data_IF_820477078102
#
_entry.id   IF_820477078102
#
_cell.length_a   1.000
_cell.length_b   1.000
_cell.length_c   1.000
_cell.angle_alpha   90.00
_cell.angle_beta   90.00
_cell.angle_gamma   90.00
#
_symmetry.space_group_name_H-M   'P 1'
#
loop_
_entity.id
_entity.type
_entity.pdbx_description
1 polymer ?
#
# COMPACT_ATOMS: atom_id res chain seq x y z
N UNK A 1 17.73 14.31 7.64
CA UNK A 1 17.48 12.88 8.24
C UNK A 1 18.93 11.97 7.92
N UNK A 2 19.76 12.46 7.05
CA UNK A 2 21.03 11.38 7.07
C UNK A 2 22.07 11.99 8.17
N UNK A 3 22.01 13.33 8.39
CA UNK A 3 22.93 14.02 9.31
C UNK A 3 22.75 13.12 10.29
N UNK A 4 21.42 13.03 10.59
CA UNK A 4 20.75 12.99 12.06
C UNK A 4 21.35 10.94 12.43
N UNK A 5 20.91 9.89 11.78
CA UNK A 5 21.31 8.92 11.75
C UNK A 5 22.80 8.76 11.61
N UNK A 6 23.54 9.52 10.99
CA UNK A 6 24.99 9.35 10.72
C UNK A 6 25.56 9.08 12.47
N UNK A 7 25.05 10.64 13.05
CA UNK A 7 25.21 10.94 14.25
C UNK A 7 24.74 9.48 15.35
N UNK A 8 23.49 9.54 15.20
CA UNK A 8 22.94 8.19 16.19
C UNK A 8 23.75 7.03 15.98
N UNK A 9 24.34 6.50 14.86
CA UNK A 9 25.32 5.25 14.64
C UNK A 9 26.92 5.82 15.20
N UNK A 10 27.57 6.91 14.81
CA UNK A 10 27.91 7.21 15.82
C UNK A 10 28.41 7.28 17.00
N UNK A 11 27.34 8.05 18.01
CA UNK A 11 26.77 7.88 19.45
C UNK A 11 26.44 6.36 19.73
N UNK A 12 26.08 5.17 19.09
CA UNK A 12 25.83 3.98 19.44
C UNK A 12 27.35 3.28 19.77
N UNK A 13 28.37 3.17 18.49
CA UNK A 13 29.15 3.09 18.58
C UNK A 13 30.70 3.27 19.97
N UNK A 14 29.98 4.69 19.87
CA UNK A 14 31.09 5.17 21.30
C UNK A 14 30.46 4.76 21.99
N UNK A 15 28.92 4.79 22.69
CA UNK A 15 28.81 3.64 23.58
C UNK A 15 28.92 2.34 23.77
N UNK A 16 29.06 1.66 22.64
CA UNK A 16 29.45 0.03 22.48
C UNK A 16 30.77 0.40 22.98
N UNK A 17 31.79 0.98 22.57
CA UNK A 17 33.40 0.80 23.19
C UNK A 17 33.53 1.45 24.35
N UNK A 18 33.26 2.09 24.84
CA UNK A 18 33.08 2.41 26.71
C UNK A 18 32.31 0.99 27.33
N UNK A 19 31.22 0.44 27.03
CA UNK A 19 30.94 -0.58 27.56
C UNK A 19 32.17 -1.84 27.43
N UNK A 20 32.78 -1.93 26.02
CA UNK A 20 33.50 -3.01 25.94
C UNK A 20 35.29 -2.80 26.77
N UNK A 21 35.26 -1.29 26.81
CA UNK A 21 36.62 -0.78 27.83
C UNK A 21 36.40 -0.75 29.21
N UNK A 22 35.06 -0.95 29.92
CA UNK A 22 34.55 -0.90 31.33
C UNK A 22 34.88 -2.61 31.44
N UNK A 23 34.35 -3.59 30.68
CA UNK A 23 34.66 -4.73 30.82
C UNK A 23 35.78 -5.05 30.72
N UNK A 24 36.82 -4.64 30.01
CA UNK A 24 38.11 -4.76 30.07
C UNK A 24 39.08 -4.08 31.07
N UNK A 25 38.92 -3.16 31.82
CA UNK A 25 39.27 -2.76 33.28
C UNK A 25 38.82 -3.90 33.89
N UNK A 26 37.31 -4.36 34.09
CA UNK A 26 36.81 -5.43 35.39
C UNK A 26 37.54 -6.87 35.08
N UNK A 27 38.29 -6.93 33.45
CA UNK A 27 38.93 -8.07 33.70
C UNK A 27 40.38 -8.07 34.46
N UNK A 28 40.99 -6.78 34.17
CA UNK A 28 42.48 -6.49 34.49
C UNK A 28 43.00 -5.95 35.27
N UNK A 29 41.84 -5.33 36.15
CA UNK A 29 41.87 -5.02 37.52
C UNK A 29 42.61 -5.29 38.73
N UNK A 30 42.78 -6.88 38.47
CA UNK A 30 43.07 -7.83 39.90
C UNK A 30 44.51 -8.11 39.67
N UNK A 31 45.37 -7.94 38.14
CA UNK A 31 46.32 -8.14 38.00
C UNK A 31 47.33 -6.98 37.75
N UNK A 32 48.19 -6.68 38.71
CA UNK A 32 48.42 -4.95 39.58
C UNK A 32 50.02 -5.30 38.15
N UNK A 33 49.76 -5.71 37.27
CA UNK A 33 51.07 -5.55 36.34
C UNK A 33 50.80 -4.57 34.98
N UNK A 34 50.08 -3.93 34.98
CA UNK A 34 50.07 -2.93 33.85
C UNK A 34 50.33 -1.54 34.22
N UNK A 35 51.36 -1.66 33.75
CA UNK A 35 52.10 -0.05 33.57
C UNK A 35 51.15 1.30 33.06
N UNK A 36 50.90 2.44 33.79
CA UNK A 36 49.95 3.42 33.26
C UNK A 36 49.96 4.27 31.88
N UNK A 37 51.28 3.70 31.25
CA UNK A 37 52.08 3.85 29.98
C UNK A 37 51.54 3.30 28.94
N UNK A 38 51.15 2.14 29.57
CA UNK A 38 50.45 0.55 28.26
C UNK A 38 48.97 1.21 28.35
N UNK A 39 48.62 1.54 29.42
CA UNK A 39 47.13 1.86 29.92
C UNK A 39 46.60 3.14 28.73
N UNK A 40 47.56 4.36 29.22
CA UNK A 40 46.77 5.51 28.51
C UNK A 40 47.04 4.89 26.97
N UNK A 41 48.01 4.35 26.23
CA UNK A 41 48.07 4.05 25.22
C UNK A 41 46.79 3.01 24.61
N UNK A 42 46.53 2.23 25.24
CA UNK A 42 45.05 1.18 25.03
C UNK A 42 43.99 2.22 24.77
N UNK A 43 43.76 2.98 25.90
CA UNK A 43 42.67 4.37 25.88
C UNK A 43 42.62 5.02 24.65
N UNK A 44 43.76 5.37 24.11
CA UNK A 44 43.72 6.26 22.45
C UNK A 44 43.83 5.53 21.85
N UNK A 45 44.22 4.23 21.37
CA UNK A 45 43.72 3.16 20.33
C UNK A 45 42.50 2.73 20.49
N UNK A 46 41.76 2.70 21.71
CA UNK A 46 40.57 2.33 21.66
C UNK A 46 39.36 3.09 21.40
N UNK A 47 39.82 4.44 21.34
CA UNK A 47 39.07 5.68 20.81
C UNK A 47 39.10 6.41 19.61
N UNK A 48 40.58 6.18 18.95
CA UNK A 48 40.81 6.80 18.17
C UNK A 48 40.53 5.39 16.76
N UNK A 49 41.02 4.76 16.88
CA UNK A 49 40.51 3.59 15.80
C UNK A 49 39.23 4.02 15.34
N UNK A 50 38.48 3.85 16.09
CA UNK A 50 36.68 3.18 16.02
C UNK A 50 36.17 5.33 15.32
N UNK A 51 36.85 5.89 15.62
CA UNK A 51 36.17 7.06 15.47
C UNK A 51 36.96 7.47 13.92
N UNK A 52 38.18 7.22 13.59
CA UNK A 52 38.90 7.21 12.43
C UNK A 52 37.95 6.57 11.60
N UNK A 53 37.91 4.82 11.69
CA UNK A 53 37.13 3.91 11.01
C UNK A 53 35.53 4.36 10.57
N UNK A 54 35.40 4.90 11.17
CA UNK A 54 34.06 5.62 10.91
C UNK A 54 33.71 6.65 10.37
N UNK A 55 34.60 7.18 10.18
CA UNK A 55 34.78 8.93 9.30
C UNK A 55 35.15 8.08 7.92
N UNK A 56 36.23 7.03 7.94
CA UNK A 56 36.56 6.46 6.87
C UNK A 56 35.76 5.61 6.12
N UNK A 57 34.65 5.10 6.43
CA UNK A 57 33.64 4.40 6.42
C UNK A 57 32.59 4.77 5.49
N UNK A 58 32.30 5.89 6.43
CA UNK A 58 30.93 7.27 6.17
C UNK A 58 31.99 8.03 5.07
N UNK A 59 33.08 8.00 4.37
CA UNK A 59 33.46 8.66 3.29
C UNK A 59 33.33 7.88 2.09
N UNK A 60 33.36 6.71 2.06
CA UNK A 60 33.79 5.32 1.12
C UNK A 60 32.22 5.57 0.71
N UNK A 61 32.98 5.39 -0.79
CA UNK A 61 31.69 5.52 -2.17
C UNK A 61 30.60 3.74 -1.32
N UNK A 62 31.28 2.76 -0.76
CA UNK A 62 30.58 1.38 -0.53
C UNK A 62 29.82 2.13 0.53
N UNK A 63 30.32 2.63 1.40
CA UNK A 63 29.31 2.57 2.54
C UNK A 63 27.85 3.97 1.86
N UNK A 64 28.54 4.85 0.94
CA UNK A 64 27.31 5.26 0.34
C UNK A 64 26.02 4.57 -0.30
N UNK A 65 26.41 3.41 -0.79
CA UNK A 65 25.96 2.58 -1.97
C UNK A 65 25.11 1.57 -0.31
N UNK A 66 25.87 1.14 0.65
CA UNK A 66 25.25 0.58 1.43
C UNK A 66 24.00 0.69 2.17
N UNK A 67 24.25 2.47 2.83
CA UNK A 67 23.01 2.73 3.26
C UNK A 67 22.01 3.37 2.11
N UNK A 68 22.30 3.35 1.16
CA UNK A 68 21.16 3.22 0.19
C UNK A 68 20.55 2.33 -0.06
N UNK A 69 20.92 1.00 -0.11
CA UNK A 69 20.82 -0.28 -0.09
C UNK A 69 19.84 -0.56 1.55
N UNK A 70 19.88 -0.30 2.31
CA UNK A 70 19.35 -0.23 3.87
C UNK A 70 18.37 0.69 3.86
N UNK A 71 18.61 1.32 2.96
CA UNK A 71 17.65 3.09 3.57
C UNK A 71 17.12 3.47 1.89
N UNK A 72 16.86 2.55 1.26
CA UNK A 72 16.05 2.84 -0.16
C UNK A 72 15.22 4.81 0.13
N UNK A 73 16.04 5.63 -0.69
CA UNK A 73 15.39 6.71 -0.60
C UNK A 73 13.46 6.57 -1.09
N UNK A 74 12.71 6.96 0.20
CA UNK A 74 11.28 7.07 -0.20
C UNK A 74 10.93 7.08 -1.49
N UNK A 75 11.08 6.67 -2.33
CA UNK A 75 10.61 6.69 -4.09
C UNK A 75 9.66 8.26 -3.50
N UNK A 76 9.15 9.49 -4.22
CA UNK A 76 8.51 10.51 -4.22
C UNK A 76 7.28 10.05 -4.41
N UNK A 77 6.75 10.62 -3.65
CA UNK A 77 4.63 10.10 -3.54
C UNK A 77 4.50 10.31 -4.98
N UNK A 78 5.06 11.44 -5.66
CA UNK A 78 4.61 12.10 -7.08
C UNK A 78 5.58 10.97 -7.97
N UNK A 79 5.95 10.36 -7.69
CA UNK A 79 6.60 9.21 -8.64
C UNK A 79 5.82 7.93 -8.49
N UNK A 80 5.28 7.68 -7.21
CA UNK A 80 4.67 6.48 -7.39
C UNK A 80 3.63 6.71 -7.74
N UNK A 81 2.96 8.18 -7.75
CA UNK A 81 1.36 8.67 -9.21
C UNK A 81 1.98 8.81 -10.03
N UNK A 82 2.18 8.95 -10.51
CA UNK A 82 3.13 9.23 -12.07
C UNK A 82 3.33 7.69 -12.44
N UNK A 83 3.62 6.58 -11.58
CA UNK A 83 3.49 5.01 -12.12
C UNK A 83 1.84 4.35 -12.24
N UNK A 84 0.96 5.27 -10.90
CA UNK A 84 -0.07 4.64 -10.78
C UNK A 84 -0.87 5.29 -11.90
N UNK A 85 -0.32 6.45 -12.30
CA UNK A 85 -1.20 7.63 -13.51
C UNK A 85 -1.05 6.39 -14.97
N UNK A 86 0.02 5.70 -15.05
CA UNK A 86 0.35 4.60 -16.32
C UNK A 86 -0.43 3.73 -16.22
N UNK A 87 -1.16 3.00 -15.12
CA UNK A 87 -2.01 2.05 -14.67
C UNK A 87 -3.02 2.20 -14.71
N UNK A 88 -3.75 3.53 -14.20
CA UNK A 88 -5.83 3.44 -14.66
C UNK A 88 -6.20 3.58 -15.89
N UNK A 89 -4.99 3.57 -17.05
CA UNK A 89 -5.51 3.86 -18.75
C UNK A 89 -6.88 3.08 -19.61
N UNK A 90 -6.56 1.26 -18.84
CA UNK A 90 -7.20 0.53 -20.06
C UNK A 90 -8.62 0.05 -19.54
N UNK A 91 -8.66 0.28 -18.54
CA UNK A 91 -10.64 -0.14 -17.92
C UNK A 91 -11.10 0.76 -17.10
N UNK A 92 -11.78 2.10 -18.15
CA UNK A 92 -12.57 3.15 -17.03
C UNK A 92 -14.26 2.37 -17.64
N UNK A 93 -14.70 2.33 -16.49
CA UNK A 93 -15.73 2.19 -16.02
C UNK A 93 -16.71 2.39 -17.04
N UNK A 94 -17.98 1.71 -17.23
CA UNK A 94 -18.81 2.08 -18.62
C UNK A 94 -19.95 3.55 -18.23
N UNK A 95 -20.00 4.13 -18.23
CA UNK A 95 -21.35 5.76 -18.73
C UNK A 95 -22.16 4.47 -18.60
N UNK A 96 -23.04 5.74 -17.08
CA UNK A 96 -24.43 4.77 -17.60
C UNK A 96 -25.46 4.82 -18.94
N UNK A 97 -26.19 4.37 -19.34
CA UNK A 97 -26.85 4.11 -20.49
C UNK A 97 -27.86 6.01 -20.54
N UNK A 98 -27.84 6.27 -21.23
CA UNK A 98 -28.63 7.47 -21.38
C UNK A 98 -27.60 8.99 -20.87
N UNK A 99 -26.50 8.60 -19.88
CA UNK A 99 -25.65 9.56 -19.55
C UNK A 99 -24.67 9.83 -20.60
N UNK A 100 -23.96 11.44 -20.61
CA UNK A 100 -23.09 11.99 -21.60
C UNK A 100 -22.09 12.32 -20.58
N UNK A 101 -20.63 12.20 -20.76
CA UNK A 101 -19.89 12.74 -19.59
C UNK A 101 -19.62 14.05 -20.48
N UNK A 102 -19.20 15.08 -19.66
CA UNK A 102 -19.16 16.23 -20.03
C UNK A 102 -17.55 16.75 -19.06
N UNK A 103 -16.77 17.45 -20.15
CA UNK A 103 -15.73 17.81 -19.19
C UNK A 103 -15.38 19.65 -19.50
N UNK A 104 -15.28 20.62 -18.39
CA UNK A 104 -14.35 21.51 -19.29
C UNK A 104 -13.37 21.53 -20.02
N UNK A 105 -13.02 22.45 -20.96
CA UNK A 105 -11.67 22.70 -21.39
C UNK A 105 -10.69 23.13 -20.26
N UNK A 106 -10.67 23.57 -19.41
CA UNK A 106 -10.06 24.06 -18.11
C UNK A 106 -10.42 23.98 -16.95
N UNK A 107 -10.04 23.26 -16.00
CA UNK A 107 -10.58 23.13 -14.58
C UNK A 107 -9.82 24.12 -14.03
N UNK A 108 -10.72 24.86 -13.33
CA UNK A 108 -9.83 26.28 -12.02
C UNK A 108 -8.63 25.24 -11.79
N UNK A 109 -7.45 26.26 -11.56
CA UNK A 109 -6.11 25.51 -10.92
C UNK A 109 -6.18 24.82 -9.45
N UNK A 110 -6.27 23.79 -8.80
CA UNK A 110 -6.24 22.78 -8.32
C UNK A 110 -4.82 22.87 -7.65
N UNK A 111 -4.67 23.09 -6.55
CA UNK A 111 -3.35 23.30 -5.78
C UNK A 111 -3.26 21.71 -5.81
N UNK A 112 -2.05 21.33 -6.37
CA UNK A 112 -1.90 19.65 -6.45
C UNK A 112 -1.34 19.32 -4.79
N UNK A 113 -2.18 18.70 -4.14
CA UNK A 113 -1.99 17.95 -3.16
C UNK A 113 -2.40 16.66 -3.31
N UNK A 114 -1.20 15.82 -3.07
CA UNK A 114 -1.33 14.74 -2.65
C UNK A 114 -2.16 13.94 -1.99
N UNK A 115 -3.08 13.09 -2.44
CA UNK A 115 -3.71 12.26 -1.81
C UNK A 115 -3.20 11.77 -0.94
N UNK A 116 -3.90 11.86 0.76
CA UNK A 116 -2.77 11.25 1.73
C UNK A 116 -3.62 10.02 2.24
N UNK A 117 -2.14 9.09 1.68
CA UNK A 117 -2.26 7.67 2.11
C UNK A 117 -3.02 6.91 2.67
N UNK A 118 -3.57 7.74 3.91
CA UNK A 118 -4.11 6.99 4.91
C UNK A 118 -5.61 6.78 4.50
N UNK A 119 -6.18 7.30 3.56
CA UNK A 119 -7.04 7.28 2.98
C UNK A 119 -7.43 5.65 2.58
N UNK A 120 -8.07 4.99 3.21
CA UNK A 120 -8.55 3.78 3.24
C UNK A 120 -9.37 3.93 1.74
N UNK A 121 -9.28 3.71 0.26
CA UNK A 121 -9.90 3.68 -1.21
C UNK A 121 -11.46 3.10 -0.51
N UNK A 122 -12.22 4.29 -0.31
CA UNK A 122 -13.49 3.62 -0.93
C UNK A 122 -13.71 2.97 -2.91
N UNK A 123 -13.61 1.93 -2.99
CA UNK A 123 -13.40 1.07 -3.94
C UNK A 123 -14.64 1.08 -5.12
N UNK A 124 -15.50 2.21 -4.68
CA UNK A 124 -16.90 2.23 -5.38
C UNK A 124 -16.33 3.64 -6.16
N UNK A 125 -16.80 2.90 -7.45
CA UNK A 125 -17.08 3.68 -8.77
C UNK A 125 -18.11 4.67 -8.91
N UNK A 126 -18.02 6.10 -9.01
CA UNK A 126 -19.20 6.90 -8.72
C UNK A 126 -19.52 7.84 -10.59
N UNK A 127 -20.57 7.88 -11.02
CA UNK A 127 -20.86 9.09 -12.17
C UNK A 127 -21.46 9.98 -11.30
N UNK A 128 -20.76 11.25 -11.12
CA UNK A 128 -21.38 12.43 -10.63
C UNK A 128 -21.67 13.26 -11.65
N UNK A 129 -22.86 14.43 -11.34
CA UNK A 129 -22.88 15.72 -12.04
C UNK A 129 -22.43 16.69 -10.90
N UNK A 130 -21.52 17.50 -11.26
CA UNK A 130 -20.87 18.34 -10.48
C UNK A 130 -20.23 20.05 -10.97
N UNK A 131 -20.99 20.69 -9.66
CA UNK A 131 -20.68 22.38 -10.02
C UNK A 131 -19.49 22.92 -9.57
N UNK A 132 -18.80 23.26 -10.14
CA UNK A 132 -17.47 23.71 -10.05
C UNK A 132 -17.30 25.44 -9.34
N UNK A 133 -16.27 26.06 -9.06
CA UNK A 133 -16.32 27.54 -8.33
C UNK A 133 -17.35 28.72 -9.21
N UNK A 134 -16.67 28.26 -10.63
CA UNK A 134 -17.41 28.90 -11.76
C UNK A 134 -18.56 28.68 -12.24
N UNK A 135 -19.28 28.04 -11.70
CA UNK A 135 -20.89 27.70 -11.90
C UNK A 135 -21.03 26.86 -13.05
N UNK A 136 -20.16 26.16 -13.40
CA UNK A 136 -19.67 25.41 -15.00
C UNK A 136 -20.45 24.10 -14.49
N UNK A 137 -21.43 23.22 -14.99
CA UNK A 137 -21.44 21.98 -14.90
C UNK A 137 -20.60 20.74 -15.67
N UNK A 138 -19.92 20.27 -14.85
CA UNK A 138 -19.34 18.35 -15.24
C UNK A 138 -20.42 17.61 -15.13
N UNK A 139 -19.86 16.56 -15.94
CA UNK A 139 -20.34 14.88 -15.43
C UNK A 139 -19.19 14.16 -15.85
N UNK A 140 -19.05 13.72 -14.49
CA UNK A 140 -17.31 12.76 -14.46
C UNK A 140 -17.48 11.30 -13.92
N UNK A 141 -17.40 10.25 -14.38
CA UNK A 141 -16.86 9.29 -13.46
C UNK A 141 -15.37 9.49 -12.54
N UNK A 142 -15.70 9.08 -11.08
CA UNK A 142 -14.43 8.97 -10.13
C UNK A 142 -14.66 7.68 -9.41
N UNK A 143 -13.21 7.52 -8.70
CA UNK A 143 -13.54 6.44 -8.24
C UNK A 143 -13.00 7.29 -6.57
N UNK A 144 -13.66 7.00 -5.49
CA UNK A 144 -13.73 7.65 -4.18
C UNK A 144 -12.39 7.00 -3.78
N UNK A 145 -11.13 7.55 -3.27
CA UNK A 145 -9.92 7.44 -2.86
C UNK A 145 -10.09 7.74 -1.19
N UNK A 146 -10.85 8.82 -0.81
CA UNK A 146 -10.92 9.48 0.85
C UNK A 146 -12.00 10.32 0.57
N UNK A 147 -12.18 10.53 1.99
CA UNK A 147 -13.06 11.75 2.32
C UNK A 147 -12.59 12.18 3.71
N UNK A 148 -12.51 13.54 3.18
CA UNK A 148 -12.06 14.82 4.38
C UNK A 148 -13.53 15.93 5.11
N UNK A 149 -12.94 16.39 5.94
CA UNK A 149 -14.01 17.37 6.75
C UNK A 149 -13.76 18.30 6.18
N UNK A 150 -14.62 19.19 5.24
CA UNK A 150 -14.21 20.65 4.54
C UNK A 150 -14.61 21.60 5.43
N UNK A 151 -15.34 21.66 6.60
CA UNK A 151 -15.74 22.83 7.47
C UNK A 151 -17.35 22.79 7.20
N UNK A 152 -17.95 23.18 8.56
CA UNK A 152 -19.49 23.47 8.26
C UNK A 152 -20.53 21.94 8.01
N UNK A 153 -19.80 20.96 8.35
CA UNK A 153 -20.68 19.63 8.20
C UNK A 153 -20.16 18.68 7.06
N UNK A 154 -19.80 20.07 5.85
CA UNK A 154 -19.27 19.67 4.49
C UNK A 154 -18.04 18.39 4.58
N UNK A 155 -17.98 17.99 3.12
CA UNK A 155 -16.87 17.71 3.10
C UNK A 155 -16.07 17.12 1.70
N UNK A 156 -14.73 16.95 1.39
CA UNK A 156 -13.94 16.99 0.73
C UNK A 156 -14.10 15.06 0.39
N UNK A 157 -14.49 14.89 -1.29
CA UNK A 157 -14.06 13.61 -1.68
C UNK A 157 -12.54 13.66 -2.37
N UNK A 158 -11.66 13.10 -2.02
CA UNK A 158 -10.44 12.91 -3.27
C UNK A 158 -10.58 11.65 -3.79
N UNK A 159 -10.72 11.37 -4.94
CA UNK A 159 -11.18 10.79 -6.08
C UNK A 159 -9.95 10.83 -7.37
N UNK A 160 -9.93 9.64 -7.85
CA UNK A 160 -9.49 9.74 -9.21
C UNK A 160 -10.34 9.82 -10.01
N UNK A 161 -10.40 10.98 -10.67
CA UNK A 161 -11.11 11.29 -12.03
C UNK A 161 -10.38 10.93 -13.79
N UNK A 162 -11.81 9.54 -14.00
CA UNK A 162 -11.28 9.37 -15.38
C UNK A 162 -10.96 10.15 -16.15
N UNK A 163 -12.10 11.07 -16.56
CA UNK A 163 -11.87 11.67 -17.42
C UNK A 163 -11.03 12.77 -17.48
N UNK A 164 -9.86 12.90 -16.92
CA UNK A 164 -8.74 14.11 -16.22
C UNK A 164 -7.30 12.84 -16.08
N UNK A 165 -7.58 11.68 -16.10
CA UNK A 165 -7.15 10.84 -15.70
C UNK A 165 -5.89 11.09 -14.68
N UNK A 166 -6.66 11.82 -13.26
CA UNK A 166 -5.80 12.08 -12.37
C UNK A 166 -6.73 12.32 -11.21
N UNK A 167 -6.04 12.29 -10.17
CA UNK A 167 -6.78 13.07 -8.78
C UNK A 167 -7.03 14.16 -8.63
N UNK A 168 -8.25 14.36 -8.10
CA UNK A 168 -8.85 15.81 -7.86
C UNK A 168 -9.86 15.31 -6.48
N UNK A 169 -10.07 16.79 -5.97
CA UNK A 169 -10.92 17.12 -4.75
C UNK A 169 -12.12 17.68 -5.24
N UNK A 170 -13.73 17.09 -5.00
CA UNK A 170 -15.26 17.06 -4.76
C UNK A 170 -15.27 17.49 -3.84
N UNK A 171 -15.85 19.03 -3.56
CA UNK A 171 -16.80 19.63 -2.51
C UNK A 171 -18.31 18.75 -2.45
N UNK A 172 -18.58 18.46 -1.27
CA UNK A 172 -19.54 17.16 -1.87
C UNK A 172 -20.73 18.20 -1.50
N UNK A 173 -21.14 19.55 -1.05
CA UNK A 173 -21.87 20.28 -1.39
C UNK A 173 -22.04 20.82 -2.96
N UNK A 174 -21.08 20.93 -3.40
CA UNK A 174 -21.11 20.81 -5.26
C UNK A 174 -21.73 19.62 -6.11
N UNK A 175 -21.40 18.58 -5.61
CA UNK A 175 -22.23 17.76 -6.36
C UNK A 175 -23.87 17.55 -6.64
N UNK A 176 -24.22 17.98 -7.51
CA UNK A 176 -25.74 17.89 -7.81
C UNK A 176 -26.19 16.51 -7.79
N UNK A 177 -25.09 15.65 -8.26
CA UNK A 177 -25.75 14.33 -8.75
C UNK A 177 -25.10 12.86 -8.42
N UNK A 178 -25.19 11.93 -7.70
CA UNK A 178 -24.51 10.98 -7.67
C UNK A 178 -24.99 9.25 -7.65
N UNK A 179 -24.54 8.67 -8.78
CA UNK A 179 -25.17 7.50 -9.44
C UNK A 179 -23.75 6.52 -8.60
N UNK A 180 -24.40 5.43 -8.37
CA UNK A 180 -23.22 4.29 -7.99
C UNK A 180 -23.35 3.89 -9.37
N UNK A 181 -21.86 3.17 -9.98
CA UNK A 181 -21.36 2.83 -11.32
C UNK A 181 -21.94 1.10 -11.30
N UNK A 182 -21.87 0.39 -10.50
CA UNK A 182 -22.09 -1.08 -10.07
C UNK A 182 -23.31 -1.64 -10.28
N UNK A 183 -23.96 -0.55 -9.27
CA UNK A 183 -26.00 -0.50 -8.88
C UNK A 183 -26.41 0.04 -9.79
N UNK A 184 -26.12 1.00 -10.55
CA UNK A 184 -26.97 2.16 -11.14
C UNK A 184 -27.65 2.86 -10.16
N UNK A 185 -27.49 2.75 -8.81
CA UNK A 185 -28.54 3.48 -7.89
C UNK A 185 -28.11 4.66 -8.31
N UNK A 186 -29.33 5.85 -7.69
CA UNK A 186 -29.04 7.11 -7.86
C UNK A 186 -28.97 7.17 -5.95
N UNK A 187 -28.07 8.12 -5.56
CA UNK A 187 -27.69 8.52 -4.44
C UNK A 187 -28.76 9.71 -3.92
N UNK A 188 -30.19 8.93 -3.39
CA UNK A 188 -31.49 9.96 -3.02
C UNK A 188 -30.12 11.07 -1.90
N UNK A 189 -29.43 9.91 -0.65
CA UNK A 189 -28.84 11.09 0.63
C UNK A 189 -27.67 11.20 0.31
N UNK A 190 -26.86 11.52 -0.43
CA UNK A 190 -25.20 11.71 -0.55
C UNK A 190 -24.94 12.14 0.34
N UNK A 191 -25.23 13.23 0.95
CA UNK A 191 -24.76 13.84 2.13
C UNK A 191 -24.41 12.96 3.52
N UNK A 192 -25.75 12.33 3.65
CA UNK A 192 -26.10 11.04 4.79
C UNK A 192 -24.61 9.99 4.08
N UNK A 193 -25.01 9.42 2.72
CA UNK A 193 -24.05 8.46 2.86
C UNK A 193 -22.64 8.43 2.82
N UNK A 194 -21.94 9.63 2.54
CA UNK A 194 -20.77 9.83 2.60
C UNK A 194 -20.00 10.01 4.00
N UNK A 195 -21.26 10.98 4.76
CA UNK A 195 -21.27 11.04 6.08
C UNK A 195 -20.78 9.99 7.09
N UNK A 196 -22.17 9.23 6.57
CA UNK A 196 -22.18 7.60 7.27
C UNK A 196 -20.81 6.96 7.14
N UNK A 197 -19.99 6.39 5.55
CA UNK A 197 -18.52 6.29 5.43
C UNK A 197 -17.88 6.75 6.24
N UNK A 198 -17.75 8.14 5.88
CA UNK A 198 -16.86 9.01 6.95
C UNK A 198 -16.71 8.21 7.92
N UNK A 199 -17.92 8.33 8.93
CA UNK A 199 -17.64 7.46 10.37
C UNK A 199 -17.69 6.31 10.53
N UNK A 200 -18.30 5.83 9.76
CA UNK A 200 -17.96 4.22 9.32
C UNK A 200 -16.58 4.05 9.16
N UNK A 201 -15.41 4.49 8.74
CA UNK A 201 -14.18 4.70 8.16
C UNK A 201 -13.38 3.64 9.04
N UNK A 202 -13.84 3.91 10.90
CA UNK A 202 -13.02 3.50 12.00
C UNK A 202 -12.95 2.08 12.37
N UNK A 203 -13.82 1.27 11.88
CA UNK A 203 -13.93 -0.26 12.60
C UNK A 203 -14.28 -1.40 11.56
N UNK A 204 -14.23 -1.03 9.98
CA UNK A 204 -14.74 -2.59 9.23
C UNK A 204 -13.04 -3.85 9.69
N UNK A 205 -12.97 -4.77 10.27
CA UNK A 205 -12.07 -6.00 9.97
C UNK A 205 -11.36 -5.46 8.89
N UNK A 206 -11.67 -5.54 7.65
CA UNK A 206 -11.60 -5.11 6.19
C UNK A 206 -10.54 -4.21 5.96
N UNK A 207 -11.27 -3.06 6.74
CA UNK A 207 -10.30 -1.94 6.73
C UNK A 207 -8.84 -2.04 7.30
N UNK A 208 -8.93 -2.33 8.34
CA UNK A 208 -7.39 -3.04 9.33
C UNK A 208 -6.58 -3.88 8.21
N UNK A 209 -7.53 -4.84 7.33
CA UNK A 209 -6.29 -5.66 7.18
C UNK A 209 -6.04 -5.07 5.71
N UNK A 210 -7.04 -4.34 5.05
CA UNK A 210 -6.30 -3.24 3.70
C UNK A 210 -5.39 -2.09 4.14
N UNK A 211 -4.80 -2.27 5.73
CA UNK A 211 -3.89 -1.60 6.28
C UNK A 211 -2.81 -1.88 5.96
N UNK A 212 -2.92 -3.27 6.08
CA UNK A 212 -1.48 -3.91 6.42
C UNK A 212 -1.07 -4.65 4.87
N UNK A 213 -1.95 -5.72 4.53
CA UNK A 213 -2.09 -6.78 3.41
C UNK A 213 -3.03 -6.43 2.35
N UNK A 214 -3.41 -5.09 1.90
CA UNK A 214 -4.10 -4.62 0.79
C UNK A 214 -3.46 -5.21 -1.06
N UNK A 215 -2.26 -5.34 -1.03
CA UNK A 215 -1.69 -6.18 -2.03
C UNK A 215 -1.93 -7.43 -2.29
N UNK A 216 -1.76 -8.40 -1.30
CA UNK A 216 -1.90 -9.84 -1.39
C UNK A 216 -3.91 -9.81 -1.23
N UNK A 217 -4.87 -9.34 -0.73
CA UNK A 217 -6.12 -8.94 -0.81
C UNK A 217 -6.57 -8.59 -2.22
N UNK A 218 -6.31 -7.79 -2.96
CA UNK A 218 -6.43 -6.90 -4.39
C UNK A 218 -5.87 -7.92 -5.18
N UNK A 219 -4.91 -8.24 -5.29
CA UNK A 219 -4.01 -9.35 -5.93
C UNK A 219 -5.35 -10.54 -6.21
N UNK A 220 -5.69 -11.44 -4.93
CA UNK A 220 -6.42 -12.34 -5.08
C UNK A 220 -7.60 -11.95 -5.18
N UNK A 221 -8.50 -10.63 -4.91
CA UNK A 221 -9.77 -10.16 -5.63
C UNK A 221 -9.63 -10.22 -7.21
N UNK A 222 -8.00 -9.72 -7.93
CA UNK A 222 -8.30 -9.73 -9.27
C UNK A 222 -8.48 -11.27 -10.57
N UNK A 223 -7.55 -12.38 -8.98
CA UNK A 223 -7.75 -13.60 -10.03
C UNK A 223 -8.89 -14.10 -9.93
N UNK A 224 -9.74 -13.86 -8.31
CA UNK A 224 -10.89 -14.46 -7.83
C UNK A 224 -12.64 -14.13 -8.86
N UNK A 225 -11.80 -12.83 -9.57
CA UNK A 225 -12.79 -11.44 -10.86
C UNK A 225 -12.83 -12.15 -11.61
N UNK A 226 -11.87 -12.76 -12.37
CA UNK A 226 -11.68 -13.17 -13.98
C UNK A 226 -12.55 -13.70 -14.78
N UNK A 227 -13.58 -14.57 -14.32
CA UNK A 227 -14.74 -14.85 -15.25
C UNK A 227 -15.84 -13.58 -14.75
N UNK A 228 -15.60 -12.98 -14.44
CA UNK A 228 -16.87 -11.83 -14.26
C UNK A 228 -17.29 -11.51 -12.68
N UNK A 229 -17.50 -12.75 -12.13
CA UNK A 229 -17.96 -12.67 -10.86
C UNK A 229 -17.60 -13.25 -9.69
N UNK A 230 -17.56 -12.96 -8.71
CA UNK A 230 -16.76 -13.63 -7.23
C UNK A 230 -17.73 -14.80 -6.76
N UNK A 231 -17.51 -16.12 -6.76
CA UNK A 231 -18.43 -16.81 -6.01
C UNK A 231 -17.96 -16.92 -4.67
N UNK A 232 -18.61 -17.37 -3.96
CA UNK A 232 -19.07 -17.66 -2.80
C UNK A 232 -17.96 -18.17 -2.19
N UNK A 233 -17.40 -19.46 -2.76
CA UNK A 233 -16.85 -20.38 -2.10
C UNK A 233 -15.14 -19.77 -2.50
N UNK A 234 -14.86 -19.27 -3.42
CA UNK A 234 -13.79 -18.75 -3.38
C UNK A 234 -13.06 -16.81 -2.34
N UNK A 235 -14.16 -16.59 -1.97
CA UNK A 235 -14.01 -15.55 -1.34
C UNK A 235 -14.01 -16.32 0.11
N UNK A 236 -14.75 -17.53 0.82
CA UNK A 236 -14.35 -18.03 2.12
C UNK A 236 -13.28 -18.41 2.03
N UNK A 237 -12.45 -19.19 0.74
CA UNK A 237 -11.12 -18.98 1.13
C UNK A 237 -9.99 -17.94 1.50
N UNK A 238 -10.77 -16.97 0.88
CA UNK A 238 -10.09 -15.52 1.04
C UNK A 238 -10.02 -15.47 1.90
N UNK A 239 -11.03 -15.67 2.79
CA UNK A 239 -11.72 -14.39 4.14
C UNK A 239 -10.90 -15.75 5.17
N UNK A 240 -11.02 -17.12 4.63
CA UNK A 240 -10.25 -17.96 6.02
C UNK A 240 -8.26 -17.36 5.96
N UNK A 241 -7.88 -17.45 4.48
CA UNK A 241 -6.54 -16.60 4.57
C UNK A 241 -6.30 -15.35 5.46
N UNK A 242 -7.04 -14.51 5.09
CA UNK A 242 -7.03 -13.24 5.88
C UNK A 242 -7.27 -13.44 7.69
N UNK A 243 -8.48 -14.55 7.67
CA UNK A 243 -8.54 -14.96 9.55
C UNK A 243 -6.99 -15.09 9.92
N UNK A 244 -6.26 -15.95 9.24
CA UNK A 244 -5.10 -16.46 10.01
C UNK A 244 -4.17 -15.20 9.79
N UNK A 245 -3.69 -13.62 9.36
CA UNK A 245 -3.06 -12.94 9.09
C UNK A 245 -3.17 -11.91 10.49
N UNK A 246 -4.39 -12.20 10.89
CA UNK A 246 -4.82 -11.29 12.09
C UNK A 246 -5.18 -12.27 13.75
N UNK A 247 -4.88 -11.99 14.63
CA UNK A 247 -5.13 -11.98 15.84
C UNK A 247 -6.71 -11.77 15.98
N UNK A 248 -7.48 -10.70 15.89
CA UNK A 248 -8.60 -10.49 15.83
C UNK A 248 -9.67 -11.54 15.20
N UNK A 249 -10.41 -12.19 15.71
CA UNK A 249 -12.18 -12.21 15.20
C UNK A 249 -12.44 -11.79 14.87
N UNK A 250 -13.15 -11.83 13.63
CA UNK A 250 -14.29 -11.35 12.95
C UNK A 250 -15.16 -11.93 12.35
N UNK A 251 -16.43 -11.08 12.21
CA UNK A 251 -17.25 -11.68 11.54
C UNK A 251 -17.28 -12.35 9.72
N UNK A 252 -16.80 -13.46 9.67
CA UNK A 252 -16.23 -13.97 8.30
C UNK A 252 -17.85 -13.64 7.29
N UNK A 253 -19.21 -13.77 7.20
CA UNK A 253 -20.01 -13.23 6.68
C UNK A 253 -19.98 -11.65 6.39
N UNK A 254 -19.38 -10.93 7.37
CA UNK A 254 -19.81 -9.75 7.18
C UNK A 254 -18.39 -9.25 6.20
N UNK A 255 -16.80 -10.21 6.48
CA UNK A 255 -15.65 -10.09 5.44
C UNK A 255 -15.93 -10.14 4.01
N UNK A 256 -16.72 -11.74 4.06
CA UNK A 256 -17.44 -11.73 2.56
C UNK A 256 -17.98 -11.03 1.70
N UNK A 257 -18.98 -10.44 2.74
CA UNK A 257 -19.93 -9.17 2.39
C UNK A 257 -19.28 -7.86 1.71
N UNK A 258 -18.01 -7.35 2.55
CA UNK A 258 -17.06 -6.65 2.21
C UNK A 258 -16.13 -6.49 1.05
N UNK A 259 -15.79 -8.26 0.86
CA UNK A 259 -14.23 -8.20 0.43
C UNK A 259 -15.57 -8.51 -1.37
N UNK A 260 -16.78 -8.78 -1.76
CA UNK A 260 -17.16 -8.76 -2.44
C UNK A 260 -17.80 -7.44 -3.40
N UNK A 261 -16.90 -5.99 -2.66
CA UNK A 261 -17.32 -4.80 -2.99
C UNK A 261 -16.18 -4.31 -3.48
N UNK A 262 -14.87 -4.91 -3.78
CA UNK A 262 -13.19 -4.54 -3.89
C UNK A 262 -13.94 -5.36 -5.46
N UNK A 263 -12.96 -4.22 -5.77
CA UNK A 263 -12.28 -4.52 -7.47
C UNK A 263 -10.82 -4.29 -7.53
N UNK A 264 -10.28 -5.03 -8.50
CA UNK A 264 -8.66 -4.98 -8.90
C UNK A 264 -8.84 -4.75 -10.26
N UNK A 265 -8.17 -3.80 -11.34
CA UNK A 265 -7.30 -4.11 -12.48
C UNK A 265 -6.03 -4.75 -13.12
N UNK A 266 -6.70 -5.22 -14.24
CA UNK A 266 -5.06 -6.19 -14.88
C UNK A 266 -3.61 -5.55 -14.06
N UNK A 267 -3.53 -4.10 -14.09
CA UNK A 267 -2.58 -3.51 -13.95
C UNK A 267 -1.85 -3.28 -12.52
N UNK A 268 -2.89 -2.71 -11.63
CA UNK A 268 -2.98 -2.96 -10.21
C UNK A 268 -2.64 -3.91 -9.49
N UNK A 269 -3.05 -5.40 -9.86
CA UNK A 269 -3.18 -6.87 -9.47
C UNK A 269 -1.04 -6.69 -10.00
N UNK A 270 -0.62 -6.48 -11.36
CA UNK A 270 0.63 -6.45 -11.25
C UNK A 270 1.57 -5.52 -10.39
N UNK A 271 1.14 -4.60 -9.92
CA UNK A 271 1.69 -3.94 -9.25
C UNK A 271 1.90 -4.34 -7.47
N UNK A 272 0.61 -5.06 -7.19
CA UNK A 272 0.28 -5.56 -6.18
C UNK A 272 1.36 -6.86 -6.08
N UNK A 273 1.54 -7.55 -7.35
CA UNK A 273 2.21 -8.64 -6.92
C UNK A 273 3.78 -8.04 -7.23
N UNK A 274 4.26 -7.13 -7.54
CA UNK A 274 5.68 -6.86 -7.05
C UNK A 274 5.72 -5.79 -6.02
N UNK A 275 4.66 -5.30 -5.19
CA UNK A 275 5.04 -5.05 -3.76
C UNK A 275 4.72 -6.03 -2.87
N UNK A 276 4.31 -7.75 -3.59
CA UNK A 276 4.49 -8.48 -2.46
C UNK A 276 5.88 -9.18 -2.91
N UNK A 277 6.28 -9.33 -3.55
CA UNK A 277 7.63 -9.99 -4.04
C UNK A 277 8.46 -9.21 -2.87
N UNK A 278 8.50 -7.62 -3.05
CA UNK A 278 9.48 -6.99 -2.42
C UNK A 278 9.42 -6.78 -0.83
N UNK A 279 8.40 -6.81 -0.46
CA UNK A 279 7.86 -6.56 0.96
C UNK A 279 7.67 -7.43 2.09
N UNK A 280 7.02 -9.38 0.75
CA UNK A 280 6.94 -9.94 2.06
C UNK A 280 8.46 -11.04 2.00
N UNK A 281 8.24 -11.57 2.81
CA UNK A 281 8.71 -13.11 3.40
C UNK A 281 8.35 -14.10 2.71
N UNK A 282 9.28 -15.42 2.03
CA UNK A 282 9.59 -16.21 1.11
C UNK A 282 8.39 -17.06 1.84
N UNK A 283 8.38 -17.18 3.33
CA UNK A 283 7.25 -18.36 3.60
C UNK A 283 5.96 -17.15 3.75
N UNK A 284 5.93 -16.26 3.34
CA UNK A 284 4.72 -15.23 3.34
C UNK A 284 3.90 -15.27 2.49
N UNK A 285 4.90 -15.38 1.45
CA UNK A 285 4.80 -15.36 -0.73
C UNK A 285 4.37 -16.86 -1.07
N UNK A 286 4.72 -18.04 -0.21
CA UNK A 286 4.40 -19.18 -0.16
C UNK A 286 3.13 -19.37 0.19
N UNK A 287 2.93 -18.99 1.65
CA UNK A 287 1.36 -19.06 2.20
C UNK A 287 0.29 -18.42 1.14
N UNK A 288 1.00 -17.35 0.86
CA UNK A 288 -0.22 -16.06 -0.33
C UNK A 288 -0.29 -17.04 -1.99
N UNK A 289 1.13 -17.81 -2.39
CA UNK A 289 0.76 -19.09 -3.63
C UNK A 289 -0.46 -19.81 -2.87
N UNK A 290 -0.50 -20.37 -2.10
CA UNK A 290 -1.29 -21.49 -1.53
C UNK A 290 -3.14 -21.06 -1.74
N UNK A 291 -3.01 -19.61 -1.07
CA UNK A 291 -4.39 -19.57 -1.54
C UNK A 291 -4.50 -19.10 -2.37
N UNK A 292 -4.16 -18.41 -3.43
CA UNK A 292 -4.34 -18.65 -4.55
C UNK A 292 -4.67 -19.51 -5.57
N UNK A 293 -3.82 -20.99 -5.08
CA UNK A 293 -3.53 -22.09 -5.32
C UNK A 293 -5.60 -22.56 -4.86
N UNK A 294 -5.67 -22.74 -4.03
CA UNK A 294 -7.13 -23.10 -3.30
C UNK A 294 -8.15 -22.06 -3.75
N UNK A 295 -8.53 -20.84 -4.47
CA UNK A 295 -8.92 -19.99 -4.99
C UNK A 295 -9.38 -20.11 -6.38
N UNK A 296 -8.05 -20.99 -6.81
CA UNK A 296 -8.55 -21.83 -8.43
C UNK A 296 -9.45 -22.98 -8.44
N UNK A 297 -8.95 -23.35 -7.50
CA UNK A 297 -9.69 -24.81 -7.36
C UNK A 297 -10.98 -24.99 -6.75
N UNK A 298 -11.51 -23.27 -5.39
CA UNK A 298 -12.84 -23.79 -5.11
C UNK A 298 -13.78 -23.82 -5.83
N UNK A 299 -14.03 -23.18 -7.43
CA UNK A 299 -15.07 -23.19 -8.33
C UNK A 299 -15.20 -25.31 -9.10
N UNK A 300 -14.02 -25.73 -9.12
CA UNK A 300 -13.53 -26.88 -9.75
C UNK A 300 -13.56 -26.63 -11.04
N UNK A 301 -13.20 -25.69 -12.10
CA UNK A 301 -13.01 -25.20 -13.03
C UNK A 301 -12.39 -23.82 -13.18
N UNK A 302 -10.73 -23.97 -12.82
CA UNK A 302 -9.88 -22.95 -13.20
C UNK A 302 -9.74 -22.48 -14.98
N UNK A 303 -10.03 -20.92 -15.12
CA UNK A 303 -10.34 -20.06 -16.05
C UNK A 303 -8.93 -19.87 -16.32
N UNK A 304 -8.97 -19.53 -17.68
CA UNK A 304 -7.34 -19.19 -18.41
C UNK A 304 -6.85 -18.14 -18.28
N UNK A 305 -7.47 -17.13 -17.96
CA UNK A 305 -7.04 -15.75 -17.22
C UNK A 305 -6.49 -16.03 -15.57
N UNK A 306 -7.17 -16.66 -14.88
CA UNK A 306 -6.69 -17.05 -13.34
C UNK A 306 -5.68 -17.81 -13.88
N UNK A 307 -5.30 -18.50 -14.63
CA UNK A 307 -4.07 -19.71 -14.68
C UNK A 307 -3.22 -18.92 -15.43
N UNK A 308 -3.13 -17.53 -16.15
CA UNK A 308 -2.07 -17.10 -16.42
C UNK A 308 -1.92 -15.76 -14.98
N UNK A 309 -3.25 -15.38 -14.54
CA UNK A 309 -2.73 -14.23 -13.52
C UNK A 309 -1.53 -15.17 -12.35
N UNK A 310 -2.07 -16.61 -12.09
CA UNK A 310 -0.86 -17.45 -11.27
C UNK A 310 -0.35 -17.77 -12.07
N UNK A 311 0.82 -18.20 -12.62
CA UNK A 311 1.44 -17.93 -13.50
C UNK A 311 2.66 -16.69 -13.65
N UNK A 312 1.78 -15.45 -13.72
CA UNK A 312 2.16 -14.04 -13.67
C UNK A 312 3.00 -14.27 -11.72
N UNK A 313 2.22 -14.86 -11.45
CA UNK A 313 2.40 -14.36 -9.88
C UNK A 313 3.88 -15.34 -9.70
N UNK A 314 3.79 -16.44 -10.04
CA UNK A 314 5.20 -17.41 -10.23
C UNK A 314 6.22 -17.22 -10.76
N UNK A 315 5.95 -16.41 -11.67
CA UNK A 315 7.04 -15.77 -12.49
C UNK A 315 7.57 -14.86 -11.87
N UNK A 316 7.07 -13.93 -11.00
CA UNK A 316 7.87 -12.76 -10.27
C UNK A 316 8.51 -13.26 -9.37
N UNK A 317 7.61 -14.38 -8.77
CA UNK A 317 8.30 -14.80 -7.25
C UNK A 317 8.96 -15.34 -7.53
N UNK A 318 9.58 -15.47 -8.76
CA UNK A 318 11.06 -16.52 -8.62
C UNK A 318 10.84 -18.25 -8.38
N UNK A 319 9.64 -18.30 -8.30
CA UNK A 319 9.19 -19.64 -7.93
C UNK A 319 9.62 -20.81 -9.28
N UNK A 320 10.72 -21.37 -9.05
CA UNK A 320 10.75 -22.38 -9.79
C UNK A 320 10.16 -23.58 -9.52
N UNK A 321 8.96 -23.95 -10.37
CA UNK A 321 8.43 -25.34 -9.97
C UNK A 321 8.63 -26.23 -11.34
N UNK A 322 9.02 -27.48 -10.10
CA UNK A 322 9.09 -29.01 -10.95
C UNK A 322 7.51 -29.10 -11.30
N UNK A 323 7.28 -29.15 -12.47
CA UNK A 323 5.80 -29.24 -12.94
C UNK A 323 5.65 -30.63 -12.70
N UNK A 324 4.96 -31.24 -11.51
CA UNK A 324 4.38 -32.54 -10.94
C UNK A 324 3.44 -32.43 -12.20
N UNK A 325 3.40 -33.13 -13.26
CA UNK A 325 1.80 -33.26 -14.05
C UNK A 325 0.93 -34.28 -13.02
N UNK A 326 0.07 -33.78 -12.47
CA UNK A 326 -1.05 -34.50 -11.61
C UNK A 326 -1.77 -34.25 -13.15
N UNK A 327 -2.11 -36.04 -12.95
CA UNK A 327 -2.27 -36.69 -14.19
C UNK A 327 -4.19 -37.03 -13.76
#
# INVERSE_FOLDING_TARGET
MKKFLAIAIGLALCLWGVVAFLAFISIYADDNSISFSEFAMMVIILSIIPATLGYFLLKSEAAGNFIKTLFPPKKNHKEKFAELRKYFNDSSPSVPAGNTVSVPNEDAPVEEKLPSLDGLPLYNCFFITYLDASFNVSRRRINVCDIKPAGYGDFYLESYCYERRDTRTFLLSRIQEVVELETGEILADKAGYFRDRYHKKHYSPLQELLGTHKSEILAAIYIAKSDGDLKKEELEVLADYLSELTIKKFDKKQLITDLKKLSCHAQEFKNNIHLIHEQRSEDQKKRFLACINEIILADRRADAIELAGLHTIKKIFQVEYEIRKVA
#
